data_IF_880463100531
#
_entry.id   IF_880463100531
#
_cell.length_a   1.000
_cell.length_b   1.000
_cell.length_c   1.000
_cell.angle_alpha   90.00
_cell.angle_beta   90.00
_cell.angle_gamma   90.00
#
_symmetry.space_group_name_H-M   'P 1'
#
loop_
_entity.id
_entity.type
_entity.pdbx_description
1 polymer ?
#
# COMPACT_ATOMS: atom_id res chain seq x y z
N UNK A 1 10.80 0.83 -16.51
CA UNK A 1 10.97 1.39 -18.26
C UNK A 1 11.57 2.42 -18.04
N UNK A 2 12.05 3.17 -16.79
CA UNK A 2 12.98 3.67 -16.22
C UNK A 2 14.51 3.90 -15.78
N UNK A 3 14.34 2.50 -15.70
CA UNK A 3 15.69 1.40 -15.15
C UNK A 3 16.94 1.61 -16.22
N UNK A 4 16.04 0.94 -17.45
CA UNK A 4 16.66 0.84 -18.98
C UNK A 4 17.49 2.14 -19.19
N UNK A 5 16.58 3.67 -19.54
CA UNK A 5 17.27 4.31 -19.64
C UNK A 5 17.94 5.24 -18.89
N UNK A 6 18.30 5.08 -17.44
CA UNK A 6 19.38 5.54 -17.28
C UNK A 6 21.17 4.91 -17.31
N UNK A 7 20.78 3.64 -17.63
CA UNK A 7 21.50 2.51 -17.91
C UNK A 7 22.32 2.87 -19.82
N UNK A 8 21.58 3.54 -20.39
CA UNK A 8 21.59 3.58 -21.86
C UNK A 8 21.99 5.26 -21.93
N UNK A 9 21.56 5.81 -20.89
CA UNK A 9 21.94 7.53 -20.80
C UNK A 9 23.04 7.77 -20.78
N UNK A 10 24.10 7.91 -22.18
CA UNK A 10 25.41 8.09 -22.10
C UNK A 10 25.39 9.73 -21.04
N UNK A 11 24.64 10.42 -21.65
CA UNK A 11 24.20 11.86 -20.73
C UNK A 11 24.87 11.67 -18.94
N UNK A 12 24.29 10.79 -18.38
CA UNK A 12 24.83 10.35 -17.39
C UNK A 12 26.14 9.78 -16.70
N UNK A 13 26.47 9.23 -17.60
CA UNK A 13 27.94 8.86 -17.44
C UNK A 13 28.93 9.57 -17.91
N UNK A 14 28.84 10.40 -18.68
CA UNK A 14 29.41 11.61 -19.26
C UNK A 14 29.83 12.81 -17.88
N UNK A 15 28.46 13.18 -17.74
CA UNK A 15 27.93 13.84 -15.68
C UNK A 15 29.01 13.49 -14.80
N UNK A 16 28.60 12.27 -14.77
CA UNK A 16 29.27 11.53 -13.49
C UNK A 16 30.86 11.27 -13.54
N UNK A 17 30.99 10.93 -14.59
CA UNK A 17 32.85 10.78 -14.92
C UNK A 17 33.45 11.42 -15.09
N UNK A 18 32.88 13.01 -15.43
CA UNK A 18 33.76 14.00 -15.90
C UNK A 18 34.42 15.18 -14.68
N UNK A 19 35.57 15.48 -14.62
CA UNK A 19 36.06 15.76 -13.29
C UNK A 19 36.00 17.41 -13.90
N UNK A 20 35.64 18.10 -13.07
CA UNK A 20 34.93 19.39 -12.84
C UNK A 20 36.43 20.72 -12.35
N UNK A 21 36.93 21.52 -13.05
CA UNK A 21 38.00 22.51 -12.69
C UNK A 21 37.58 23.64 -11.84
N UNK A 22 36.08 23.51 -11.43
CA UNK A 22 35.22 24.71 -10.23
C UNK A 22 33.83 24.28 -10.48
N UNK A 23 33.48 24.78 -9.07
CA UNK A 23 32.32 25.06 -9.05
C UNK A 23 31.21 25.38 -9.61
N UNK A 24 31.59 26.70 -10.30
CA UNK A 24 30.60 26.74 -11.62
C UNK A 24 30.32 26.39 -13.22
N UNK A 25 31.40 25.50 -13.02
CA UNK A 25 31.41 24.40 -14.11
C UNK A 25 30.47 23.61 -13.91
N UNK A 26 30.89 22.76 -12.84
CA UNK A 26 29.72 21.78 -12.27
C UNK A 26 28.88 22.12 -11.95
N UNK A 27 28.43 23.81 -11.13
CA UNK A 27 26.62 24.03 -11.31
C UNK A 27 26.09 24.04 -12.79
N UNK A 28 26.80 24.64 -13.62
CA UNK A 28 26.29 24.15 -15.02
C UNK A 28 25.53 23.62 -15.67
N UNK A 29 26.87 22.28 -15.84
CA UNK A 29 26.46 20.74 -16.02
C UNK A 29 25.36 20.22 -15.10
N UNK A 30 25.18 20.51 -14.25
CA UNK A 30 24.52 19.94 -13.28
C UNK A 30 22.96 20.58 -13.52
N UNK A 31 22.92 21.68 -14.03
CA UNK A 31 21.74 22.31 -14.38
C UNK A 31 21.39 21.78 -15.50
N UNK A 32 22.38 21.48 -16.23
CA UNK A 32 21.98 20.72 -17.89
C UNK A 32 21.58 19.17 -17.54
N UNK A 33 22.04 19.10 -17.39
CA UNK A 33 22.14 17.88 -16.68
C UNK A 33 20.74 17.31 -15.80
N UNK A 34 20.29 18.24 -15.04
CA UNK A 34 18.93 18.27 -14.30
C UNK A 34 17.45 18.25 -15.50
N UNK A 35 17.81 19.17 -16.47
CA UNK A 35 17.15 19.37 -17.46
C UNK A 35 16.90 18.95 -18.63
N UNK A 36 17.79 17.99 -19.04
CA UNK A 36 18.21 17.89 -20.09
C UNK A 36 17.59 16.12 -19.85
N UNK A 37 17.44 15.81 -18.88
CA UNK A 37 17.16 14.54 -18.24
C UNK A 37 15.93 13.77 -17.96
N UNK A 38 14.98 12.27 -18.39
CA UNK A 38 14.01 12.12 -17.97
C UNK A 38 13.41 12.32 -16.29
N UNK A 39 15.01 12.27 -15.42
CA UNK A 39 14.98 13.14 -14.07
C UNK A 39 14.22 13.88 -13.62
N UNK A 40 13.49 15.07 -14.59
CA UNK A 40 12.73 16.27 -14.14
C UNK A 40 11.26 15.51 -14.01
N UNK A 41 10.84 14.23 -14.95
CA UNK A 41 9.63 13.87 -14.64
C UNK A 41 9.57 13.01 -13.86
N UNK A 42 10.91 12.15 -13.26
CA UNK A 42 11.06 11.33 -11.87
C UNK A 42 11.05 11.98 -10.19
N UNK A 43 11.83 13.31 -10.79
CA UNK A 43 12.04 13.80 -9.84
C UNK A 43 10.36 14.69 -9.11
N UNK A 44 9.66 14.33 -10.13
CA UNK A 44 8.23 14.85 -9.63
C UNK A 44 7.37 14.19 -8.88
N UNK A 45 7.70 12.91 -8.56
CA UNK A 45 7.16 12.05 -7.90
C UNK A 45 7.22 12.01 -6.41
N UNK A 46 6.35 12.83 -5.57
CA UNK A 46 6.53 12.79 -4.06
C UNK A 46 6.45 11.51 -3.28
N UNK A 47 6.21 10.25 -3.91
CA UNK A 47 6.76 9.09 -3.22
C UNK A 47 8.54 8.47 -3.69
N UNK A 48 9.20 9.27 -4.00
CA UNK A 48 10.51 8.73 -4.58
C UNK A 48 11.57 9.49 -4.56
N UNK A 49 12.46 9.43 -3.94
CA UNK A 49 13.57 10.01 -3.84
C UNK A 49 14.98 9.48 -4.54
N UNK A 50 15.48 10.18 -6.19
CA UNK A 50 16.53 9.07 -6.41
C UNK A 50 17.66 9.98 -5.78
N UNK A 51 18.75 9.25 -5.67
CA UNK A 51 19.92 10.18 -5.22
C UNK A 51 21.32 9.21 -6.48
N UNK A 52 22.25 10.13 -6.67
CA UNK A 52 23.37 9.55 -7.59
C UNK A 52 24.68 9.63 -6.37
N UNK A 53 25.42 8.17 -6.74
CA UNK A 53 26.64 8.50 -6.07
C UNK A 53 27.97 8.85 -6.78
N UNK A 54 28.97 8.53 -6.85
CA UNK A 54 30.07 8.86 -7.66
C UNK A 54 31.38 8.99 -6.77
N UNK A 55 32.39 8.40 -7.13
CA UNK A 55 33.63 8.54 -6.22
C UNK A 55 34.48 9.58 -6.86
N UNK A 56 33.78 10.18 -7.75
CA UNK A 56 34.31 11.93 -8.37
C UNK A 56 34.49 12.13 -7.41
N UNK A 57 35.77 13.00 -6.88
CA UNK A 57 36.16 14.36 -5.41
C UNK A 57 35.86 15.16 -6.33
N UNK A 58 35.38 15.52 -7.60
CA UNK A 58 35.43 17.00 -8.40
C UNK A 58 33.90 16.90 -8.35
N UNK A 59 33.19 16.33 -7.61
CA UNK A 59 31.26 16.40 -7.34
C UNK A 59 31.28 17.46 -6.54
N UNK A 60 30.29 18.58 -6.45
CA UNK A 60 30.01 18.80 -5.13
C UNK A 60 28.42 18.53 -4.60
N UNK A 61 29.20 17.94 -3.00
CA UNK A 61 27.77 17.51 -2.81
C UNK A 61 26.28 18.14 -2.32
N UNK A 62 25.15 17.99 -3.06
CA UNK A 62 23.85 18.58 -2.55
C UNK A 62 23.05 17.80 -3.71
N UNK A 63 21.88 17.91 -3.78
CA UNK A 63 21.13 18.03 -4.24
C UNK A 63 20.53 16.07 -4.35
N UNK A 64 20.58 15.96 -5.90
CA UNK A 64 20.47 14.74 -6.36
C UNK A 64 21.58 13.73 -6.61
N UNK A 65 23.09 14.26 -6.56
CA UNK A 65 24.29 13.86 -6.81
C UNK A 65 25.46 14.27 -5.76
N UNK A 66 26.00 13.66 -5.53
CA UNK A 66 26.13 13.40 -3.69
C UNK A 66 27.90 12.31 -4.40
N UNK A 67 29.25 12.72 -3.54
CA UNK A 67 29.99 11.74 -3.48
C UNK A 67 29.69 10.75 -2.30
N UNK A 68 30.69 9.82 -2.86
CA UNK A 68 30.67 8.34 -2.74
C UNK A 68 30.53 8.31 -1.04
N UNK A 69 31.60 9.43 -0.50
CA UNK A 69 31.58 8.92 0.73
C UNK A 69 30.31 9.47 1.95
N UNK A 70 29.61 9.71 1.58
CA UNK A 70 27.84 10.04 2.06
C UNK A 70 27.33 8.63 2.03
N UNK A 71 27.64 8.13 1.06
CA UNK A 71 27.25 6.68 0.96
C UNK A 71 27.46 5.21 1.80
N UNK A 72 29.04 5.43 1.70
CA UNK A 72 29.82 4.48 2.26
C UNK A 72 29.44 4.22 3.72
N UNK A 73 28.84 4.81 4.45
CA UNK A 73 28.77 4.86 5.86
C UNK A 73 27.41 4.73 5.92
N UNK A 74 26.35 3.85 4.61
CA UNK A 74 24.95 4.17 4.99
C UNK A 74 24.70 2.50 5.25
N UNK A 75 23.84 1.97 6.23
CA UNK A 75 23.34 0.45 6.53
C UNK A 75 23.41 -0.01 4.98
N UNK A 76 22.73 0.14 4.30
CA UNK A 76 21.90 -0.02 3.02
C UNK A 76 23.30 -0.41 1.78
N UNK A 77 24.45 0.56 2.06
CA UNK A 77 25.27 -0.09 1.46
C UNK A 77 26.44 -0.67 1.65
N UNK A 78 26.48 -0.85 3.54
CA UNK A 78 27.10 -1.82 4.13
C UNK A 78 26.83 -3.38 3.44
N UNK A 79 25.68 -3.47 3.56
CA UNK A 79 25.05 -5.15 3.65
C UNK A 79 24.92 -5.41 1.81
N UNK A 80 24.95 -4.05 1.14
CA UNK A 80 25.01 -4.67 -0.50
C UNK A 80 26.40 -5.03 -0.50
N UNK A 81 27.61 -4.46 -0.33
CA UNK A 81 28.70 -4.70 -0.19
C UNK A 81 29.56 -6.35 0.64
N UNK A 82 28.87 -6.54 1.74
CA UNK A 82 28.71 -7.57 2.57
C UNK A 82 28.30 -9.06 2.00
N UNK A 83 27.09 -8.51 0.93
CA UNK A 83 26.56 -9.86 0.01
C UNK A 83 27.49 -9.64 -1.22
N UNK A 84 28.28 -9.35 -1.29
CA UNK A 84 28.83 -9.03 -2.79
C UNK A 84 27.63 -8.95 -4.05
N UNK A 85 27.12 -8.66 -3.53
CA UNK A 85 25.68 -7.94 -4.91
C UNK A 85 25.69 -6.45 -5.68
N UNK A 86 25.39 -6.29 -6.59
CA UNK A 86 25.35 -5.03 -7.65
C UNK A 86 23.92 -4.32 -7.40
N UNK A 87 23.03 -4.85 -6.79
CA UNK A 87 21.73 -4.18 -6.17
C UNK A 87 20.96 -5.04 -5.29
N UNK A 88 19.93 -4.05 -4.46
CA UNK A 88 19.70 -4.30 -3.64
C UNK A 88 18.30 -4.25 -3.31
N UNK A 89 17.33 -4.26 -1.88
CA UNK A 89 16.22 -3.96 -1.79
C UNK A 89 16.43 -3.74 -0.08
N UNK A 90 16.36 -3.07 0.51
CA UNK A 90 17.27 -2.73 1.94
C UNK A 90 15.60 -2.33 2.58
N UNK A 91 15.47 -2.08 4.09
CA UNK A 91 14.36 -1.91 4.86
C UNK A 91 15.14 -1.47 5.93
N UNK A 92 15.47 -0.26 6.03
CA UNK A 92 16.29 0.13 7.43
C UNK A 92 15.65 0.98 8.17
N UNK A 93 16.24 1.41 9.49
CA UNK A 93 16.05 2.37 10.39
C UNK A 93 16.63 3.49 10.93
N UNK A 94 16.42 4.48 9.58
CA UNK A 94 17.56 5.52 10.20
C UNK A 94 18.81 5.37 9.41
N UNK A 95 18.17 5.28 7.70
CA UNK A 95 20.00 5.19 7.00
C UNK A 95 20.29 6.50 6.45
N UNK A 96 20.37 7.67 7.40
CA UNK A 96 20.88 8.69 7.09
C UNK A 96 21.75 9.60 8.45
N UNK A 97 22.59 9.74 8.48
CA UNK A 97 23.40 10.25 9.33
C UNK A 97 22.83 11.88 9.67
N UNK A 98 21.83 12.38 8.62
CA UNK A 98 21.54 13.93 8.65
C UNK A 98 20.29 14.71 8.84
N UNK A 99 18.97 13.44 8.72
CA UNK A 99 17.75 13.55 9.65
C UNK A 99 17.86 13.43 11.54
N UNK A 100 17.24 14.80 11.56
CA UNK A 100 16.77 14.23 13.27
C UNK A 100 15.78 13.57 13.50
N UNK A 101 14.96 12.88 13.23
CA UNK A 101 14.08 12.08 13.32
C UNK A 101 14.56 10.72 12.47
N UNK A 102 14.64 9.61 13.24
CA UNK A 102 15.02 7.83 12.98
C UNK A 102 13.11 7.71 12.82
N UNK A 103 13.06 7.28 10.95
CA UNK A 103 12.44 6.49 10.96
C UNK A 103 12.77 5.34 9.91
N UNK A 104 11.11 4.85 9.60
CA UNK A 104 11.80 3.36 8.57
C UNK A 104 11.83 4.25 6.95
N UNK A 105 12.65 3.09 6.86
CA UNK A 105 13.10 4.15 4.63
C UNK A 105 12.68 2.76 3.77
N UNK A 106 12.48 2.49 2.76
CA UNK A 106 12.37 1.49 1.73
C UNK A 106 13.52 2.15 0.63
N UNK A 107 14.73 1.51 0.55
CA UNK A 107 15.78 1.86 -0.41
C UNK A 107 16.14 0.97 -1.16
N UNK A 108 16.22 1.06 -2.45
CA UNK A 108 16.93 0.48 -3.92
C UNK A 108 17.91 1.08 -3.58
N UNK A 109 19.12 0.51 -4.03
CA UNK A 109 20.20 0.82 -3.96
C UNK A 109 20.84 -0.28 -5.13
N UNK A 110 21.74 0.15 -5.82
CA UNK A 110 22.20 -0.37 -7.57
C UNK A 110 23.09 0.38 -7.55
N UNK A 111 24.49 -0.50 -7.69
CA UNK A 111 25.74 -0.41 -8.28
C UNK A 111 25.79 0.10 -10.14
N UNK A 112 26.49 1.25 -10.28
CA UNK A 112 25.75 1.22 -11.96
C UNK A 112 27.19 0.88 -12.80
N UNK A 113 27.21 -0.16 -13.07
CA UNK A 113 28.22 -0.65 -13.79
C UNK A 113 28.08 -0.15 -15.43
N UNK A 114 28.36 0.88 -15.46
CA UNK A 114 28.59 1.80 -16.98
C UNK A 114 29.58 1.05 -17.33
N UNK A 115 30.32 1.57 -18.73
CA UNK A 115 31.51 1.32 -19.59
C UNK A 115 32.17 2.06 -18.77
N UNK A 116 32.86 2.63 -18.23
CA UNK A 116 33.65 3.21 -17.49
C UNK A 116 34.06 2.45 -16.04
N UNK A 117 34.93 1.64 -15.66
CA UNK A 117 34.78 0.86 -14.76
C UNK A 117 36.10 1.28 -14.13
N UNK A 118 36.68 2.82 -13.87
CA UNK A 118 37.70 3.44 -12.86
C UNK A 118 37.08 4.12 -12.09
N UNK A 119 35.60 4.52 -12.46
CA UNK A 119 34.90 5.15 -11.61
C UNK A 119 33.46 4.67 -10.90
N UNK A 120 33.38 4.55 -9.57
CA UNK A 120 32.30 3.62 -8.72
C UNK A 120 31.22 4.74 -8.82
N UNK A 121 30.53 3.82 -9.19
CA UNK A 121 28.54 5.30 -8.86
C UNK A 121 27.96 4.31 -8.40
N UNK A 122 26.70 4.62 -8.18
CA UNK A 122 25.71 4.26 -7.44
C UNK A 122 24.03 4.60 -7.55
N UNK A 123 23.55 4.27 -7.58
CA UNK A 123 21.92 4.72 -7.81
C UNK A 123 21.28 4.60 -6.76
N UNK A 124 20.70 5.37 -5.54
CA UNK A 124 20.04 5.02 -4.42
C UNK A 124 18.67 5.93 -4.79
N UNK A 125 16.93 4.95 -4.41
CA UNK A 125 16.20 5.15 -4.90
C UNK A 125 15.68 5.12 -3.86
N UNK A 126 14.93 6.15 -2.46
CA UNK A 126 14.45 5.82 -1.27
C UNK A 126 12.75 6.20 -1.93
N UNK A 127 11.86 5.04 -1.25
CA UNK A 127 10.72 5.06 -1.33
C UNK A 127 9.99 5.82 0.24
N UNK A 128 9.06 6.59 -0.45
CA UNK A 128 8.30 7.08 1.21
C UNK A 128 7.53 5.91 1.61
N UNK A 129 8.06 5.39 3.05
CA UNK A 129 7.70 4.88 3.53
C UNK A 129 5.95 4.65 4.33
N UNK A 130 5.47 5.63 4.15
CA UNK A 130 4.63 6.40 4.71
C UNK A 130 3.20 6.35 3.08
N UNK A 131 4.10 6.30 2.21
CA UNK A 131 2.90 6.64 1.02
C UNK A 131 2.79 4.37 0.91
N UNK A 132 3.81 3.65 1.28
CA UNK A 132 3.88 2.75 1.26
C UNK A 132 2.43 1.81 1.80
N UNK A 133 2.71 2.13 3.21
CA UNK A 133 1.84 1.67 3.75
C UNK A 133 0.18 2.14 3.62
N UNK A 134 0.16 3.43 3.24
CA UNK A 134 -1.16 3.76 2.85
C UNK A 134 -1.53 3.40 1.38
N UNK A 135 -0.19 2.68 0.55
CA UNK A 135 -0.77 2.08 -0.34
C UNK A 135 -1.70 0.33 0.34
N UNK A 136 -1.08 0.18 1.09
CA UNK A 136 -1.48 -1.62 1.26
C UNK A 136 -2.44 -1.03 2.05
N UNK A 137 -3.05 0.08 3.16
CA UNK A 137 -4.01 0.59 3.93
C UNK A 137 -5.47 0.31 2.88
N UNK A 138 -4.83 1.14 1.73
CA UNK A 138 -6.26 1.67 0.80
C UNK A 138 -6.42 0.16 -0.27
N UNK A 139 -5.73 -0.74 -0.07
CA UNK A 139 -6.03 -2.26 -1.08
C UNK A 139 -7.51 -2.60 -0.26
N UNK A 140 -8.03 -1.94 0.56
CA UNK A 140 -9.21 -2.30 0.93
C UNK A 140 -9.47 -4.24 1.48
N UNK A 141 -8.27 -4.72 1.70
CA UNK A 141 -8.60 -5.97 2.31
C UNK A 141 -9.58 -6.24 3.45
N UNK A 142 -9.99 -6.67 4.19
CA UNK A 142 -10.87 -7.12 5.47
C UNK A 142 -10.01 -7.72 5.89
N UNK A 143 -9.13 -8.37 5.40
CA UNK A 143 -7.75 -9.36 5.98
C UNK A 143 -6.71 -8.35 6.10
N UNK A 144 -6.11 -8.61 7.86
CA UNK A 144 -4.73 -8.43 8.05
C UNK A 144 -3.45 -8.84 6.90
N UNK A 145 -2.93 -7.62 6.49
CA UNK A 145 -1.42 -8.15 5.48
C UNK A 145 -0.31 -7.66 6.07
N UNK A 146 0.86 -8.55 6.69
CA UNK A 146 2.21 -8.84 6.76
C UNK A 146 3.55 -8.96 5.65
N UNK A 147 4.04 -7.79 5.60
CA UNK A 147 5.18 -8.11 4.45
C UNK A 147 6.18 -8.04 5.54
N UNK A 148 6.77 -9.21 4.90
CA UNK A 148 7.82 -9.50 6.37
C UNK A 148 9.18 -10.12 5.73
N UNK A 149 10.46 -9.60 6.14
CA UNK A 149 11.79 -10.50 5.85
C UNK A 149 12.40 -11.22 6.86
N UNK A 150 12.52 -12.72 7.07
CA UNK A 150 12.89 -13.51 7.78
C UNK A 150 11.61 -13.40 9.10
N UNK A 151 11.96 -12.63 10.44
CA UNK A 151 11.19 -12.63 12.11
C UNK A 151 10.80 -11.07 11.76
N UNK A 152 11.48 -10.08 10.62
CA UNK A 152 10.77 -8.67 10.77
C UNK A 152 9.79 -8.42 9.91
N UNK A 153 8.78 -7.81 10.72
CA UNK A 153 7.69 -6.68 10.27
C UNK A 153 8.34 -5.77 9.26
N UNK A 154 8.03 -5.33 7.94
CA UNK A 154 8.56 -4.89 7.09
C UNK A 154 7.19 -3.56 7.55
N UNK A 155 6.65 -4.35 6.84
CA UNK A 155 4.93 -3.53 6.59
C UNK A 155 3.51 -4.62 6.91
N UNK A 156 3.12 -3.47 7.08
CA UNK A 156 1.71 -4.30 7.66
C UNK A 156 0.29 -2.78 7.30
N UNK A 157 -1.10 -3.33 6.64
CA UNK A 157 -2.03 -2.66 6.94
C UNK A 157 -2.95 -2.42 8.31
N UNK A 158 -2.16 -3.54 9.31
CA UNK A 158 -3.07 -3.14 10.54
C UNK A 158 -1.76 -2.37 11.60
N UNK A 159 -1.52 -2.36 12.65
CA UNK A 159 -1.17 -1.88 14.10
C UNK A 159 0.48 -1.69 13.84
N UNK A 160 1.35 -3.03 12.98
CA UNK A 160 2.82 -2.98 13.11
C UNK A 160 2.80 -1.43 11.96
N UNK A 161 2.01 -1.20 11.87
CA UNK A 161 2.85 0.53 10.56
C UNK A 161 3.32 1.30 11.18
N UNK A 162 4.30 1.92 12.63
CA UNK A 162 4.29 3.17 12.85
C UNK A 162 5.66 3.32 12.27
N UNK A 163 6.15 4.72 11.65
CA UNK A 163 7.26 5.13 11.11
C UNK A 163 8.17 5.59 11.93
N UNK A 164 8.23 5.95 13.20
CA UNK A 164 9.05 6.33 14.07
C UNK A 164 9.24 4.98 15.34
N UNK A 165 9.22 3.81 14.94
CA UNK A 165 9.85 2.79 15.80
C UNK A 165 10.31 2.13 14.79
N UNK A 166 11.67 1.00 15.76
CA UNK A 166 12.09 0.20 14.66
C UNK A 166 11.45 -0.91 14.36
N UNK A 167 11.66 -1.69 13.51
CA UNK A 167 10.72 -2.80 13.02
C UNK A 167 10.42 -4.07 13.96
N UNK A 168 9.21 -4.19 14.00
CA UNK A 168 8.93 -5.12 15.69
C UNK A 168 9.38 -6.65 14.69
N UNK A 169 9.68 -7.55 15.84
CA UNK A 169 9.46 -8.77 15.53
C UNK A 169 8.18 -9.92 15.02
N UNK A 170 7.91 -10.86 14.22
CA UNK A 170 7.38 -11.59 13.62
C UNK A 170 7.37 -12.49 15.23
N UNK A 171 5.79 -12.47 15.90
CA UNK A 171 5.61 -13.70 16.87
C UNK A 171 4.87 -14.77 16.08
N UNK A 172 5.33 -16.04 16.52
CA UNK A 172 4.77 -17.19 16.04
C UNK A 172 2.91 -17.26 16.41
N UNK A 173 2.65 -16.53 17.37
CA UNK A 173 1.40 -16.60 17.36
C UNK A 173 0.48 -15.35 16.42
N UNK A 174 1.46 -14.51 15.90
CA UNK A 174 0.66 -13.49 14.82
C UNK A 174 0.09 -14.25 13.68
N UNK A 175 1.52 -15.51 13.25
CA UNK A 175 0.96 -16.26 11.95
C UNK A 175 0.08 -17.42 11.81
N UNK A 176 -0.78 -17.79 13.25
CA UNK A 176 -0.48 -19.13 13.26
C UNK A 176 -1.97 -19.60 12.64
N UNK A 177 -2.80 -18.82 11.67
CA UNK A 177 -3.76 -18.60 11.00
C UNK A 177 -3.80 -18.31 9.60
N UNK A 178 -2.29 -17.77 9.41
CA UNK A 178 -2.10 -17.17 8.00
C UNK A 178 -1.75 -17.71 6.70
N UNK A 179 -2.49 -17.09 5.68
CA UNK A 179 -1.61 -17.85 4.84
C UNK A 179 -0.40 -17.28 4.07
N UNK A 180 0.52 -18.04 3.68
CA UNK A 180 2.10 -17.16 3.61
C UNK A 180 2.06 -17.54 1.95
N UNK A 181 3.05 -16.34 1.70
CA UNK A 181 3.40 -16.78 0.52
C UNK A 181 4.53 -15.71 0.70
N UNK A 182 5.75 -16.61 -0.41
CA UNK A 182 7.23 -16.27 -0.31
C UNK A 182 7.44 -15.52 -1.98
N UNK A 183 7.93 -14.25 -1.72
CA UNK A 183 8.57 -13.69 -3.23
C UNK A 183 9.89 -13.02 -3.04
N UNK A 184 10.45 -13.56 -4.02
CA UNK A 184 12.58 -12.87 -4.12
C UNK A 184 12.51 -11.91 -5.11
N UNK A 185 12.74 -10.36 -4.16
CA UNK A 185 12.67 -8.95 -5.10
C UNK A 185 14.00 -8.59 -5.12
N UNK A 186 14.26 -8.33 -6.33
CA UNK A 186 15.78 -7.84 -5.90
C UNK A 186 16.87 -7.95 -5.07
N UNK A 187 16.92 -9.88 -4.67
CA UNK A 187 17.57 -10.86 -3.79
C UNK A 187 17.30 -10.47 -2.53
N UNK A 188 15.94 -10.31 -2.45
CA UNK A 188 15.73 -10.02 -0.99
C UNK A 188 14.66 -10.50 -1.12
N UNK A 189 14.39 -11.51 0.42
CA UNK A 189 12.97 -12.59 0.00
C UNK A 189 12.24 -11.95 1.12
N UNK A 190 10.65 -11.62 0.68
CA UNK A 190 10.06 -11.33 1.55
C UNK A 190 8.90 -12.37 1.40
N UNK A 191 8.63 -12.41 2.69
CA UNK A 191 7.43 -13.29 2.77
C UNK A 191 6.16 -12.49 3.67
N UNK A 192 4.91 -12.94 2.54
CA UNK A 192 3.94 -12.63 2.77
C UNK A 192 3.02 -12.98 3.13
N UNK A 193 3.16 -12.91 4.27
CA UNK A 193 1.44 -12.96 5.78
C UNK A 193 -0.17 -12.78 6.18
N UNK A 194 -1.18 -13.38 5.25
CA UNK A 194 -2.55 -12.54 5.37
C UNK A 194 -3.31 -13.55 5.90
N UNK A 195 -3.67 -12.46 6.86
CA UNK A 195 -4.33 -13.07 8.35
C UNK A 195 -5.54 -12.89 7.93
N UNK A 196 -6.71 -14.02 8.27
CA UNK A 196 -8.08 -13.73 7.85
C UNK A 196 -8.58 -13.24 9.04
N UNK A 197 -9.05 -11.99 8.94
CA UNK A 197 -9.91 -11.43 10.46
C UNK A 197 -10.84 -12.28 10.84
N UNK A 198 -10.62 -12.99 12.06
CA UNK A 198 -11.66 -13.99 12.27
C UNK A 198 -13.01 -12.89 12.73
N UNK A 199 -14.24 -13.53 11.98
CA UNK A 199 -15.16 -13.44 12.34
C UNK A 199 -15.71 -12.11 11.02
N UNK A 200 -15.46 -12.20 9.79
CA UNK A 200 -15.85 -10.69 9.38
C UNK A 200 -16.88 -11.35 8.40
N UNK A 201 -17.53 -12.33 8.35
CA UNK A 201 -18.83 -13.02 8.20
C UNK A 201 -19.47 -13.35 9.48
N UNK A 202 -19.13 -13.65 10.78
CA UNK A 202 -19.80 -13.67 11.63
C UNK A 202 -20.28 -12.05 12.13
N UNK A 203 -19.50 -11.08 11.79
CA UNK A 203 -19.30 -9.73 12.45
C UNK A 203 -20.40 -8.99 11.48
N UNK A 204 -20.47 -9.58 10.14
CA UNK A 204 -21.32 -9.24 9.17
C UNK A 204 -22.86 -9.44 9.27
N UNK A 205 -22.96 -11.03 10.22
CA UNK A 205 -24.09 -11.33 10.62
C UNK A 205 -24.62 -10.54 11.89
N UNK A 206 -23.94 -10.33 12.27
CA UNK A 206 -24.28 -9.78 13.51
C UNK A 206 -24.42 -8.43 13.53
N UNK A 207 -23.84 -7.52 12.53
CA UNK A 207 -24.31 -6.46 11.90
C UNK A 207 -25.84 -6.33 11.53
N UNK A 208 -26.32 -7.29 10.58
CA UNK A 208 -26.79 -7.00 9.76
C UNK A 208 -28.26 -7.60 10.16
N UNK A 209 -27.97 -8.61 11.29
CA UNK A 209 -28.60 -9.61 12.21
C UNK A 209 -30.10 -8.33 12.57
N UNK A 210 -30.20 -7.19 13.20
CA UNK A 210 -31.33 -6.68 13.49
C UNK A 210 -32.23 -6.52 12.16
N UNK A 211 -31.35 -6.02 10.85
CA UNK A 211 -32.39 -5.52 9.35
C UNK A 211 -32.76 -6.56 8.71
N UNK A 212 -32.17 -8.02 8.95
CA UNK A 212 -32.86 -9.50 9.02
C UNK A 212 -33.63 -9.83 9.79
N UNK A 213 -33.47 -9.84 10.53
CA UNK A 213 -34.90 -9.94 12.20
C UNK A 213 -36.03 -9.12 11.49
N UNK A 214 -35.74 -7.83 11.31
CA UNK A 214 -37.17 -6.73 10.79
C UNK A 214 -37.28 -7.15 9.99
N UNK A 215 -36.68 -7.68 8.66
CA UNK A 215 -37.21 -7.98 7.49
C UNK A 215 -38.11 -9.65 7.70
N UNK A 216 -37.51 -10.43 8.52
CA UNK A 216 -38.21 -11.59 9.00
C UNK A 216 -39.95 -11.35 9.71
N UNK A 217 -39.79 -10.35 10.89
CA UNK A 217 -40.98 -9.65 11.60
C UNK A 217 -41.54 -9.13 10.60
N UNK A 218 -41.37 -8.65 9.42
CA UNK A 218 -42.11 -7.73 8.47
C UNK A 218 -43.19 -8.70 7.55
N UNK A 219 -42.04 -9.67 6.72
CA UNK A 219 -42.41 -10.72 5.80
C UNK A 219 -43.73 -11.81 7.11
N UNK A 220 -43.43 -12.07 7.91
CA UNK A 220 -44.61 -13.02 8.93
C UNK A 220 -45.86 -12.08 9.27
N UNK A 221 -45.22 -10.97 10.03
CA UNK A 221 -46.51 -10.45 10.86
C UNK A 221 -47.23 -9.54 9.78
N UNK A 222 -46.79 -9.09 8.55
CA UNK A 222 -47.82 -7.74 7.34
C UNK A 222 -48.67 -8.73 7.14
N UNK A 223 -48.42 -10.28 6.04
CA UNK A 223 -49.38 -10.79 5.47
C UNK A 223 -50.13 -11.50 6.50
N UNK A 224 -50.02 -11.47 8.16
CA UNK A 224 -50.77 -12.05 8.90
C UNK A 224 -52.22 -11.03 8.97
N UNK A 225 -51.50 -9.86 9.74
CA UNK A 225 -52.14 -8.33 10.03
C UNK A 225 -53.13 -8.04 8.85
N UNK A 226 -52.68 -8.49 7.26
CA UNK A 226 -53.61 -8.09 6.12
C UNK A 226 -54.38 -9.06 5.74
N UNK A 227 -54.22 -10.29 6.50
CA UNK A 227 -55.41 -11.34 6.56
C UNK A 227 -56.26 -10.93 7.25
N UNK A 228 -55.89 -10.85 8.34
CA UNK A 228 -57.11 -10.06 9.64
C UNK A 228 -57.83 -9.26 9.32
N UNK A 229 -57.15 -8.19 8.78
CA UNK A 229 -57.94 -6.90 8.47
C UNK A 229 -58.97 -7.04 7.06
N UNK A 230 -58.12 -7.80 6.10
CA UNK A 230 -59.24 -8.33 5.01
C UNK A 230 -60.45 -9.24 5.51
N UNK A 231 -60.13 -10.26 6.29
CA UNK A 231 -61.23 -11.04 7.09
C UNK A 231 -62.29 -9.82 7.68
N UNK A 232 -61.92 -9.00 8.73
CA UNK A 232 -63.01 -8.65 9.19
C UNK A 232 -63.60 -7.22 8.50
N UNK A 233 -62.65 -6.75 7.06
CA UNK A 233 -63.29 -5.99 6.53
C UNK A 233 -64.36 -6.52 5.53
N UNK A 234 -63.72 -7.37 4.82
CA UNK A 234 -64.95 -7.94 3.67
C UNK A 234 -66.08 -9.01 3.83
N UNK A 235 -66.07 -9.85 5.29
CA UNK A 235 -66.51 -10.92 5.58
C UNK A 235 -67.59 -9.60 6.52
N UNK A 236 -67.23 -8.95 7.03
CA UNK A 236 -68.65 -8.07 7.18
C UNK A 236 -69.38 -7.38 6.33
N UNK A 237 -68.94 -6.80 5.33
CA UNK A 237 -69.98 -6.25 4.26
C UNK A 237 -70.65 -7.41 3.43
N UNK A 238 -69.86 -8.52 3.41
CA UNK A 238 -70.59 -9.83 2.93
C UNK A 238 -71.49 -10.28 3.98
N UNK A 239 -71.74 -10.50 4.85
CA UNK A 239 -72.51 -10.84 5.70
C UNK A 239 -73.42 -9.77 5.88
N UNK A 240 -73.63 -8.55 5.90
CA UNK A 240 -74.17 -7.82 5.65
C UNK A 240 -75.31 -7.50 4.32
N UNK A 241 -74.35 -7.33 2.98
CA UNK A 241 -75.20 -7.97 2.13
C UNK A 241 -75.86 -8.83 2.29
N UNK A 242 -75.46 -10.19 2.26
CA UNK A 242 -76.36 -11.40 2.46
C UNK A 242 -77.51 -11.41 3.26
N UNK A 243 -77.53 -10.66 4.83
CA UNK A 243 -78.62 -10.17 5.12
C UNK A 243 -79.58 -9.03 4.37
N UNK A 244 -79.26 -8.04 3.83
CA UNK A 244 -80.09 -7.18 3.00
C UNK A 244 -80.53 -8.41 1.99
N UNK A 245 -79.84 -8.84 1.15
CA UNK A 245 -80.58 -9.89 0.36
C UNK A 245 -81.64 -10.95 0.54
N UNK A 246 -81.47 -11.28 2.16
CA UNK A 246 -82.50 -12.00 2.81
C UNK A 246 -83.75 -11.26 3.08
N UNK A 247 -83.27 -10.53 3.55
CA UNK A 247 -84.59 -9.51 3.93
C UNK A 247 -85.52 -9.03 2.60
N UNK A 248 -85.14 -8.89 1.63
CA UNK A 248 -85.77 -8.61 0.40
C UNK A 248 -86.41 -9.74 -0.32
N UNK A 249 -85.74 -10.59 0.13
CA UNK A 249 -86.59 -11.88 -0.33
C UNK A 249 -87.58 -12.26 0.61
N UNK A 250 -87.65 -12.02 1.31
CA UNK A 250 -88.70 -12.31 2.83
C UNK A 250 -89.40 -11.40 2.19
N UNK A 251 -89.60 -10.57 1.45
CA UNK A 251 -90.25 -9.35 1.53
C UNK A 251 -91.20 -9.59 0.40
N UNK A 252 -90.84 -10.54 0.05
CA UNK A 252 -91.67 -10.58 -2.22
C UNK A 252 -92.88 -11.67 -2.16
N UNK A 253 -92.75 -12.61 -0.74
CA UNK A 253 -93.51 -13.74 -0.66
C UNK A 253 -94.32 -13.52 0.01
N UNK A 254 -95.40 -12.84 -0.02
CA UNK A 254 -96.71 -12.55 0.26
C UNK A 254 -97.87 -12.05 -1.04
N UNK A 255 -98.49 -12.87 -0.79
CA UNK A 255 -99.54 -12.63 -2.45
C UNK A 255 -100.55 -11.58 -1.66
#
# INVERSE_FOLDING_TARGET
>A
MYKRQIYTNRDFEEFLSKRYTNSAEYVAAYQNFLSGTLLENALGMNSMIFTLYTDNDTIVNGGRVNTLDKLRNTESYLQLNEEAKSKGLFFVYDDSSSRITRERRIIYLQRLDFYDAETEKYLKIEFDYGSMVRIIKNMNYDNEVLICEGDRILLSNGQYGSYGSEFQRLDNATIREAYEHTISLYGTDLTIYVKPVENSFLTSIRNELPIILLLLVANVIFPFWFVQIFNRSFTKRITELSRVFKSVDSDHLIP
#
